data_IF_365233918234
#
_entry.id   IF_365233918234
#
_cell.length_a   1.000
_cell.length_b   1.000
_cell.length_c   1.000
_cell.angle_alpha   90.00
_cell.angle_beta   90.00
_cell.angle_gamma   90.00
#
_symmetry.space_group_name_H-M   'P 1'
#
loop_
_entity.id
_entity.type
_entity.pdbx_description
1 polymer ?
#
# COMPACT_ATOMS: atom_id res chain seq x y z
N UNK A 1 -40.20 29.74 -47.28
CA UNK A 1 -39.86 28.67 -46.56
C UNK A 1 -38.35 28.08 -47.06
N UNK A 2 -37.49 28.48 -46.20
CA UNK A 2 -36.54 28.27 -46.04
C UNK A 2 -35.81 27.39 -45.40
N UNK A 3 -35.58 26.22 -45.66
CA UNK A 3 -35.08 25.13 -44.25
C UNK A 3 -33.57 25.81 -43.80
N UNK A 4 -33.31 25.57 -42.49
CA UNK A 4 -31.95 25.74 -41.81
C UNK A 4 -31.74 24.88 -42.43
N UNK A 5 -30.24 24.77 -42.31
CA UNK A 5 -28.45 24.00 -42.36
C UNK A 5 -28.60 23.24 -41.30
N UNK A 6 -28.19 21.94 -41.33
CA UNK A 6 -27.35 21.21 -40.43
C UNK A 6 -26.02 21.45 -40.23
N UNK A 7 -25.39 22.70 -39.24
CA UNK A 7 -23.87 22.17 -38.65
C UNK A 7 -23.60 21.54 -38.08
N UNK A 8 -23.33 20.19 -38.04
CA UNK A 8 -22.77 19.05 -37.47
C UNK A 8 -20.76 19.85 -37.05
N UNK A 9 -21.48 20.28 -36.15
CA UNK A 9 -19.82 20.40 -34.97
C UNK A 9 -19.29 19.51 -34.50
N UNK A 10 -18.75 18.90 -34.90
CA UNK A 10 -17.30 17.54 -34.55
C UNK A 10 -16.64 18.17 -33.28
N UNK A 11 -17.39 17.60 -32.20
CA UNK A 11 -16.66 18.12 -30.48
C UNK A 11 -14.96 17.04 -30.69
N UNK A 12 -14.58 17.72 -30.97
CA UNK A 12 -13.13 16.76 -30.72
C UNK A 12 -12.55 17.10 -29.36
N UNK A 13 -12.38 16.08 -28.71
CA UNK A 13 -12.07 15.91 -27.23
C UNK A 13 -10.58 16.20 -27.05
N UNK A 14 -11.25 17.70 -26.20
CA UNK A 14 -9.57 18.26 -25.89
C UNK A 14 -8.95 17.47 -24.85
N UNK A 15 -8.61 16.77 -24.89
CA UNK A 15 -7.44 15.96 -23.89
C UNK A 15 -6.24 16.66 -23.99
N UNK A 16 -6.14 17.74 -22.69
CA UNK A 16 -4.38 18.05 -22.93
C UNK A 16 -3.63 17.21 -22.48
N UNK A 17 -2.87 16.63 -23.65
CA UNK A 17 -1.70 15.73 -23.33
C UNK A 17 -1.07 16.67 -22.69
N UNK A 18 0.13 15.92 -22.36
CA UNK A 18 1.60 16.18 -21.01
C UNK A 18 2.30 17.32 -22.03
N UNK A 19 2.16 17.50 -23.87
CA UNK A 19 2.87 18.41 -24.48
C UNK A 19 2.24 19.91 -23.86
N UNK A 20 1.25 20.30 -23.29
CA UNK A 20 0.80 21.22 -23.44
C UNK A 20 1.51 22.22 -21.86
N UNK A 21 1.85 21.05 -20.99
CA UNK A 21 2.94 21.75 -19.93
C UNK A 21 4.08 21.93 -20.33
N UNK A 22 4.52 21.67 -21.51
CA UNK A 22 5.73 22.26 -21.83
C UNK A 22 5.67 23.39 -22.90
N UNK A 23 4.53 24.45 -23.02
CA UNK A 23 4.74 25.47 -23.91
C UNK A 23 4.79 26.68 -23.49
N UNK A 24 4.26 26.92 -22.36
CA UNK A 24 4.35 27.85 -21.16
C UNK A 24 5.72 28.37 -20.16
N UNK A 25 6.73 28.28 -21.18
CA UNK A 25 7.76 29.04 -20.52
C UNK A 25 8.14 29.73 -20.26
N UNK A 26 7.05 30.66 -20.39
CA UNK A 26 7.52 31.96 -19.21
C UNK A 26 8.22 32.35 -18.15
N UNK A 27 9.31 32.95 -17.81
CA UNK A 27 9.72 33.03 -16.46
C UNK A 27 8.81 33.75 -15.68
N UNK A 28 8.33 33.65 -14.79
CA UNK A 28 8.16 34.68 -13.77
C UNK A 28 9.16 34.74 -12.64
N UNK A 29 9.51 36.10 -12.58
CA UNK A 29 10.74 36.31 -11.59
C UNK A 29 9.80 36.05 -10.08
N UNK A 30 10.81 34.85 -9.43
CA UNK A 30 10.36 34.71 -8.21
C UNK A 30 11.64 35.28 -7.16
N UNK A 31 10.89 36.04 -5.77
CA UNK A 31 11.57 36.65 -4.99
C UNK A 31 11.90 34.95 -4.05
N UNK A 32 12.93 34.59 -4.08
CA UNK A 32 13.54 33.46 -2.96
C UNK A 32 13.55 34.41 -1.45
N UNK A 33 12.99 33.59 -0.59
CA UNK A 33 13.05 33.56 0.80
C UNK A 33 14.30 32.78 1.09
N UNK A 34 15.03 33.30 1.47
CA UNK A 34 16.39 32.22 1.76
C UNK A 34 15.63 30.93 3.01
N UNK A 35 14.37 30.94 3.69
CA UNK A 35 14.39 29.81 4.50
C UNK A 35 13.61 28.99 3.83
N UNK A 36 12.97 28.65 2.64
CA UNK A 36 12.33 27.42 2.08
C UNK A 36 13.39 26.74 1.58
N UNK A 37 14.76 26.83 0.88
CA UNK A 37 15.68 26.60 0.54
C UNK A 37 16.48 25.48 1.23
N UNK A 38 16.54 25.69 2.54
CA UNK A 38 17.35 24.49 3.83
C UNK A 38 16.44 23.11 4.06
N UNK A 39 14.79 23.12 4.03
CA UNK A 39 14.33 22.34 4.45
C UNK A 39 13.69 21.24 2.46
N UNK A 40 13.40 22.42 1.44
CA UNK A 40 14.03 21.38 0.64
C UNK A 40 15.08 20.74 -0.17
N UNK A 41 15.70 20.55 0.71
CA UNK A 41 17.36 20.14 0.83
C UNK A 41 17.39 18.98 1.10
N UNK A 42 16.96 19.08 2.27
CA UNK A 42 16.41 17.59 3.13
C UNK A 42 16.15 16.45 2.55
N UNK A 43 14.70 17.09 1.75
CA UNK A 43 13.77 16.32 1.47
C UNK A 43 14.48 15.81 -0.38
N UNK A 44 14.83 16.31 -0.70
CA UNK A 44 15.85 16.39 -2.51
C UNK A 44 16.92 14.93 -1.91
N UNK A 45 17.61 14.92 -0.76
CA UNK A 45 18.75 14.15 -0.13
C UNK A 45 18.02 12.57 0.07
N UNK A 46 16.94 12.86 0.82
CA UNK A 46 16.04 11.44 1.69
C UNK A 46 15.60 10.49 0.22
N UNK A 47 14.92 11.24 -1.42
CA UNK A 47 14.53 10.95 -2.06
C UNK A 47 16.08 10.56 -3.16
N UNK A 48 17.02 11.24 -2.97
CA UNK A 48 18.23 10.75 -3.62
C UNK A 48 19.05 9.57 -3.54
N UNK A 49 19.05 9.77 -1.61
CA UNK A 49 19.91 8.81 -1.21
C UNK A 49 18.98 7.41 -1.24
N UNK A 50 17.61 7.45 -1.42
CA UNK A 50 17.23 6.04 -1.52
C UNK A 50 17.35 5.45 -3.47
N UNK A 51 17.31 6.43 -4.16
CA UNK A 51 17.54 5.76 -5.58
C UNK A 51 18.94 5.43 -5.77
N UNK A 52 20.42 6.18 -5.31
CA UNK A 52 21.46 5.46 -5.20
C UNK A 52 21.46 4.18 -4.52
N UNK A 53 20.76 3.42 -3.33
CA UNK A 53 20.99 1.87 -3.26
C UNK A 53 20.19 1.25 -3.87
N UNK A 54 19.03 1.52 -4.35
CA UNK A 54 18.13 0.64 -5.31
C UNK A 54 18.93 0.31 -6.70
N UNK A 55 19.98 1.26 -7.43
CA UNK A 55 21.00 1.25 -8.65
C UNK A 55 22.11 0.49 -8.46
N UNK A 56 22.28 0.27 -7.16
CA UNK A 56 23.53 -0.18 -6.62
C UNK A 56 23.53 -2.20 -6.40
N UNK A 57 22.26 -2.19 -6.24
CA UNK A 57 22.08 -3.86 -6.53
C UNK A 57 21.74 -4.47 -7.70
N UNK A 58 21.57 -4.04 -9.02
CA UNK A 58 21.18 -4.27 -10.44
C UNK A 58 22.85 -4.14 -11.22
N UNK A 59 23.59 -3.98 -10.82
CA UNK A 59 24.54 -3.75 -11.32
C UNK A 59 26.25 -4.41 -11.61
N UNK A 60 25.93 -5.64 -10.53
CA UNK A 60 26.99 -7.17 -10.30
C UNK A 60 26.70 -8.58 -10.70
N UNK A 61 25.59 -8.28 -11.86
CA UNK A 61 25.42 -9.63 -12.65
C UNK A 61 25.36 -9.23 -13.81
N UNK A 62 26.17 -9.06 -14.79
CA UNK A 62 26.70 -9.19 -16.22
C UNK A 62 28.23 -9.06 -16.65
N UNK A 63 28.92 -10.27 -16.88
CA UNK A 63 30.21 -10.14 -17.26
C UNK A 63 30.17 -11.86 -17.82
N UNK A 64 30.02 -12.41 -18.67
CA UNK A 64 30.21 -13.44 -19.65
C UNK A 64 30.81 -14.66 -19.20
N UNK A 65 30.70 -15.58 -19.60
CA UNK A 65 31.36 -16.82 -20.18
C UNK A 65 30.40 -17.54 -20.51
N UNK A 66 30.68 -18.50 -22.00
CA UNK A 66 30.06 -19.50 -22.45
C UNK A 66 31.15 -20.64 -22.28
N UNK A 67 30.78 -21.61 -21.34
CA UNK A 67 31.77 -22.62 -21.52
C UNK A 67 30.39 -23.76 -20.98
N UNK A 68 29.76 -24.75 -22.33
CA UNK A 68 28.83 -25.81 -22.27
C UNK A 68 29.79 -26.90 -21.35
N UNK A 69 28.96 -27.62 -20.34
CA UNK A 69 29.53 -28.70 -19.59
C UNK A 69 28.17 -29.61 -19.20
N UNK A 70 28.37 -30.72 -20.26
CA UNK A 70 27.51 -31.57 -19.92
C UNK A 70 27.33 -32.71 -18.87
N UNK A 71 25.77 -33.31 -18.72
CA UNK A 71 25.45 -33.88 -17.61
C UNK A 71 26.31 -34.94 -17.60
N UNK A 72 27.12 -35.44 -16.69
CA UNK A 72 27.89 -36.92 -16.66
C UNK A 72 27.27 -36.95 -15.18
N UNK A 73 26.11 -38.07 -15.18
CA UNK A 73 25.52 -39.40 -13.84
C UNK A 73 27.08 -39.82 -13.78
N UNK A 74 27.30 -39.93 -12.45
CA UNK A 74 28.47 -41.07 -11.93
C UNK A 74 27.57 -41.88 -10.97
N UNK A 75 27.38 -42.79 -11.22
CA UNK A 75 26.80 -43.67 -10.18
C UNK A 75 28.64 -44.50 -9.26
N UNK A 76 27.91 -44.23 -8.41
CA UNK A 76 29.15 -45.45 -7.62
C UNK A 76 28.77 -46.48 -6.32
N UNK A 77 29.14 -47.57 -7.30
CA UNK A 77 28.76 -48.42 -6.80
C UNK A 77 29.72 -49.09 -6.11
N UNK A 78 29.90 -49.68 -4.47
CA UNK A 78 30.36 -50.56 -3.82
C UNK A 78 31.33 -51.57 -3.95
N UNK A 79 32.94 -50.94 -3.52
CA UNK A 79 33.70 -52.14 -3.09
C UNK A 79 34.16 -52.61 -1.31
N UNK A 80 33.85 -53.69 -1.64
CA UNK A 80 33.64 -54.49 -0.67
C UNK A 80 35.97 -54.74 -0.40
N UNK A 81 36.37 -54.55 0.82
CA UNK A 81 37.50 -55.09 0.97
C UNK A 81 37.81 -56.20 2.26
N UNK A 82 37.89 -57.36 2.18
CA UNK A 82 37.95 -58.31 3.34
C UNK A 82 40.01 -58.34 3.29
N UNK A 83 40.17 -58.40 4.58
CA UNK A 83 41.66 -59.04 5.03
C UNK A 83 41.25 -59.95 6.00
N UNK A 84 42.18 -61.13 5.59
CA UNK A 84 42.18 -62.35 6.57
C UNK A 84 43.68 -62.05 7.44
N UNK A 85 43.37 -63.06 8.89
CA UNK A 85 44.51 -64.06 8.99
C UNK A 85 44.85 -63.21 10.51
N UNK A 86 45.04 -64.06 11.34
CA UNK A 86 45.98 -64.47 12.20
C UNK A 86 45.13 -65.11 13.57
N UNK A 87 45.92 -66.40 13.52
CA UNK A 87 45.51 -67.42 14.52
C UNK A 87 46.85 -67.41 15.62
N UNK A 88 46.06 -68.01 16.73
CA UNK A 88 47.35 -68.38 17.40
C UNK A 88 46.47 -68.99 18.82
N UNK A 89 47.20 -70.21 19.24
CA UNK A 89 46.73 -70.92 20.25
C UNK A 89 47.30 -70.62 21.76
N UNK A 90 46.34 -71.41 22.32
CA UNK A 90 46.98 -71.62 24.30
C UNK A 90 46.14 -72.27 24.74
N UNK A 91 45.69 -73.69 25.23
CA UNK A 91 45.52 -74.21 26.60
C UNK A 91 44.87 -73.79 27.43
N UNK A 92 44.03 -74.73 27.51
CA UNK A 92 43.49 -75.16 28.93
C UNK A 92 43.96 -74.54 30.16
N UNK A 93 42.69 -74.28 31.63
CA UNK A 93 42.71 -75.18 32.23
C UNK A 93 40.85 -75.19 32.96
N UNK A 94 40.61 -76.71 33.42
CA UNK A 94 39.41 -76.76 34.39
C UNK A 94 39.14 -75.80 35.85
N UNK A 95 38.15 -75.51 35.79
CA UNK A 95 37.70 -75.25 37.30
C UNK A 95 36.18 -75.71 36.94
N UNK A 96 35.60 -76.41 37.85
CA UNK A 96 34.26 -76.69 37.64
C UNK A 96 34.20 -75.95 38.99
N UNK A 97 32.67 -75.18 38.64
CA UNK A 97 32.10 -74.35 39.81
C UNK A 97 30.83 -74.76 39.59
N UNK A 98 30.00 -75.06 40.98
CA UNK A 98 28.54 -75.25 40.44
C UNK A 98 27.99 -74.07 40.85
N UNK A 99 26.83 -73.15 39.80
CA UNK A 99 26.49 -71.82 40.14
C UNK A 99 24.55 -72.33 39.33
N UNK A 100 23.97 -72.16 40.95
CA UNK A 100 22.61 -72.71 41.00
C UNK A 100 21.70 -71.68 40.07
N UNK A 101 21.02 -72.19 38.79
CA UNK A 101 20.03 -71.57 38.38
C UNK A 101 19.47 -70.74 38.49
N UNK A 102 19.06 -69.77 39.27
CA UNK A 102 17.58 -68.86 39.51
C UNK A 102 17.43 -68.21 37.84
N UNK A 103 16.07 -69.34 37.95
CA UNK A 103 14.97 -68.59 36.20
C UNK A 103 14.41 -67.44 36.73
N UNK A 104 14.85 -66.31 36.20
CA UNK A 104 14.40 -65.27 36.10
C UNK A 104 13.42 -65.54 34.44
N UNK A 105 12.05 -65.50 35.14
CA UNK A 105 11.08 -65.19 33.98
C UNK A 105 11.38 -64.06 33.89
N UNK A 106 11.89 -63.90 32.60
CA UNK A 106 11.69 -61.94 31.96
C UNK A 106 10.87 -62.43 30.59
N UNK A 107 9.28 -61.78 31.29
CA UNK A 107 8.15 -61.87 30.59
C UNK A 107 7.96 -61.10 29.54
N UNK A 108 8.57 -61.66 28.35
CA UNK A 108 8.83 -60.52 26.90
C UNK A 108 7.40 -60.23 26.57
N UNK A 109 7.63 -58.59 27.12
CA UNK A 109 6.49 -58.16 26.64
C UNK A 109 5.77 -58.38 25.12
N UNK A 110 5.65 -58.67 24.66
CA UNK A 110 5.27 -58.71 23.02
C UNK A 110 4.89 -57.91 22.88
N UNK A 111 5.41 -56.73 22.08
CA UNK A 111 4.98 -54.98 21.94
C UNK A 111 3.99 -55.85 20.34
N UNK A 112 2.49 -55.19 20.42
CA UNK A 112 1.66 -55.80 19.33
C UNK A 112 2.01 -54.99 18.15
N UNK A 113 2.18 -55.51 17.08
CA UNK A 113 3.17 -54.59 15.74
C UNK A 113 1.71 -54.33 15.76
N UNK A 114 1.17 -53.23 15.57
CA UNK A 114 0.29 -52.46 14.81
C UNK A 114 -0.15 -52.98 13.36
N UNK A 115 -1.45 -53.35 13.20
CA UNK A 115 -1.71 -53.70 11.14
C UNK A 115 -1.13 -52.45 10.66
N UNK A 116 -0.75 -52.70 9.29
CA UNK A 116 0.05 -52.13 8.37
C UNK A 116 -1.22 -50.75 7.77
N UNK A 117 -2.38 -50.87 7.73
CA UNK A 117 -3.43 -49.90 7.61
C UNK A 117 -2.94 -48.71 8.94
N UNK A 118 -3.27 -49.52 10.31
CA UNK A 118 -2.90 -48.11 11.34
C UNK A 118 -1.72 -47.22 11.51
N UNK A 119 -0.35 -47.81 10.83
CA UNK A 119 1.07 -47.50 10.30
C UNK A 119 0.22 -46.03 8.82
N UNK A 120 -0.19 -46.63 7.90
CA UNK A 120 -0.74 -45.60 7.07
C UNK A 120 -1.66 -44.07 7.45
N UNK A 121 -2.30 -44.73 8.14
CA UNK A 121 -3.09 -43.57 9.21
C UNK A 121 -2.03 -42.87 9.85
N UNK A 122 -1.18 -43.06 10.99
CA UNK A 122 -0.15 -42.31 11.68
C UNK A 122 -0.02 -41.63 11.09
N UNK A 123 1.34 -42.09 9.46
CA UNK A 123 1.90 -41.63 8.18
C UNK A 123 1.24 -40.42 8.00
N UNK A 124 0.10 -40.71 7.15
CA UNK A 124 -0.61 -39.78 6.52
C UNK A 124 -1.14 -38.82 7.31
N UNK A 125 -1.75 -39.16 9.28
CA UNK A 125 -2.09 -38.00 9.88
C UNK A 125 -0.99 -37.14 10.43
N UNK A 126 0.27 -37.72 10.79
CA UNK A 126 1.66 -37.18 10.96
C UNK A 126 1.98 -35.92 9.84
N UNK A 127 1.64 -36.04 8.36
CA UNK A 127 2.09 -35.63 7.09
C UNK A 127 1.24 -34.26 7.06
N UNK A 128 -0.18 -34.83 7.05
CA UNK A 128 -1.05 -33.65 7.80
C UNK A 128 -0.92 -32.65 8.25
N UNK A 129 -0.69 -33.17 10.01
CA UNK A 129 -0.44 -32.32 11.20
C UNK A 129 0.46 -30.90 10.53
N UNK A 130 2.05 -32.22 9.87
CA UNK A 130 3.11 -31.17 9.47
C UNK A 130 2.79 -30.20 8.20
N UNK A 131 1.71 -30.36 7.66
CA UNK A 131 0.94 -29.12 6.51
C UNK A 131 0.78 -28.24 7.17
N UNK A 132 -0.15 -28.53 8.29
CA UNK A 132 -0.74 -27.65 9.04
C UNK A 132 0.09 -26.72 9.90
N UNK A 133 0.93 -27.78 10.42
CA UNK A 133 1.99 -26.63 11.32
C UNK A 133 2.90 -25.66 10.57
N UNK A 134 3.63 -26.06 9.38
CA UNK A 134 4.04 -25.46 7.89
C UNK A 134 2.90 -24.09 7.62
N UNK A 135 1.75 -23.98 7.68
CA UNK A 135 0.88 -23.16 6.98
C UNK A 135 0.96 -22.48 8.38
N UNK A 136 0.65 -22.63 9.54
CA UNK A 136 0.31 -21.74 10.51
C UNK A 136 1.49 -21.05 10.74
N UNK A 137 2.75 -21.80 10.89
CA UNK A 137 4.18 -21.17 11.06
C UNK A 137 4.46 -20.11 9.52
N UNK A 138 3.94 -20.18 9.02
CA UNK A 138 4.03 -19.27 7.87
C UNK A 138 3.32 -17.73 7.84
N UNK A 139 1.65 -18.41 8.14
CA UNK A 139 1.06 -17.11 8.10
C UNK A 139 1.84 -16.23 9.39
N UNK A 140 2.12 -16.85 10.98
CA UNK A 140 2.37 -16.12 11.83
C UNK A 140 3.72 -15.47 11.82
N UNK A 141 4.75 -16.12 10.90
CA UNK A 141 5.62 -15.08 10.13
C UNK A 141 5.35 -14.08 9.41
N UNK A 142 4.80 -14.26 8.61
CA UNK A 142 3.70 -12.89 7.38
C UNK A 142 3.36 -12.34 8.08
N UNK A 143 2.73 -12.50 9.20
CA UNK A 143 1.75 -11.15 10.32
C UNK A 143 2.71 -10.62 11.41
N UNK A 144 3.55 -11.52 11.78
CA UNK A 144 4.50 -10.66 12.45
C UNK A 144 5.85 -9.82 11.98
N UNK A 145 6.01 -10.19 10.61
CA UNK A 145 6.55 -9.09 9.66
C UNK A 145 5.94 -8.09 9.12
N UNK A 146 4.76 -8.09 8.54
CA UNK A 146 3.91 -7.07 8.16
C UNK A 146 3.34 -6.50 9.27
N UNK A 147 2.97 -7.07 10.57
CA UNK A 147 2.76 -5.82 11.66
C UNK A 147 3.92 -5.28 11.92
N UNK A 148 5.48 -5.37 11.86
CA UNK A 148 6.40 -4.56 12.12
C UNK A 148 6.56 -3.60 10.59
N UNK A 149 6.58 -3.91 9.14
CA UNK A 149 6.52 -2.89 8.81
C UNK A 149 5.34 -2.15 8.14
N UNK A 150 4.24 -2.40 8.79
CA UNK A 150 2.77 -1.21 8.69
C UNK A 150 3.13 -0.70 9.87
N UNK A 151 3.44 -0.75 11.40
CA UNK A 151 3.58 0.10 12.57
C UNK A 151 4.78 0.69 13.01
N UNK A 152 5.98 0.30 12.02
CA UNK A 152 7.34 1.11 12.25
C UNK A 152 7.28 1.87 11.64
N UNK A 153 7.16 3.38 12.91
CA UNK A 153 6.54 4.90 13.22
C UNK A 153 8.21 5.32 12.74
N UNK A 154 8.80 6.19 11.53
CA UNK A 154 9.93 7.16 11.59
C UNK A 154 9.84 7.82 12.24
N UNK A 155 10.71 8.63 12.91
CA UNK A 155 10.72 9.50 13.62
C UNK A 155 9.95 10.90 13.21
N UNK A 156 8.88 11.19 13.52
CA UNK A 156 7.66 12.09 13.33
C UNK A 156 8.06 13.24 14.31
N UNK A 157 8.28 14.19 13.12
CA UNK A 157 8.15 15.49 13.32
C UNK A 157 7.63 16.67 13.07
N UNK A 158 6.17 17.23 13.78
CA UNK A 158 4.75 17.62 13.09
C UNK A 158 5.15 19.08 13.26
N UNK A 159 4.65 19.74 12.13
CA UNK A 159 4.49 21.31 12.21
C UNK A 159 3.47 21.44 11.71
N UNK A 160 2.71 22.50 12.62
CA UNK A 160 1.64 23.45 13.08
C UNK A 160 1.85 24.29 11.59
N UNK A 161 0.46 24.75 10.84
CA UNK A 161 0.52 25.79 9.98
C UNK A 161 0.50 27.24 10.73
N UNK A 162 1.04 28.54 10.45
CA UNK A 162 1.27 29.18 11.15
C UNK A 162 0.02 29.76 11.42
N UNK A 163 -0.57 30.09 10.66
CA UNK A 163 -2.50 30.56 10.86
C UNK A 163 -3.12 29.38 11.93
N UNK A 164 -2.85 28.62 12.61
CA UNK A 164 -3.44 27.86 13.79
C UNK A 164 -2.17 28.37 15.23
N UNK A 165 -3.33 28.79 15.40
CA UNK A 165 -2.85 28.91 17.19
C UNK A 165 -2.38 27.87 17.98
N UNK A 166 -1.78 26.68 17.35
CA UNK A 166 -1.34 25.58 17.94
C UNK A 166 0.53 25.79 18.83
N UNK A 167 0.57 24.69 19.74
CA UNK A 167 1.79 24.63 20.49
C UNK A 167 2.10 23.29 20.35
N UNK A 168 2.91 22.78 19.26
CA UNK A 168 3.45 21.41 19.48
C UNK A 168 4.57 21.60 20.22
N UNK A 169 4.42 20.20 21.05
CA UNK A 169 5.69 20.00 21.96
C UNK A 169 6.13 18.42 21.68
N UNK A 170 7.33 18.33 22.07
CA UNK A 170 8.09 16.91 21.92
C UNK A 170 7.70 16.33 20.19
N UNK A 171 8.52 17.38 19.59
CA UNK A 171 8.25 16.83 17.84
C UNK A 171 6.98 16.39 17.07
N UNK A 172 5.64 16.50 18.13
CA UNK A 172 4.42 16.40 17.89
C UNK A 172 3.52 15.23 19.00
N UNK A 173 4.25 15.15 19.99
CA UNK A 173 3.81 13.98 20.37
C UNK A 173 2.72 14.52 21.70
N UNK A 174 2.42 15.90 21.62
CA UNK A 174 1.58 16.82 22.42
C UNK A 174 1.55 18.13 21.43
N UNK A 175 0.28 18.32 21.39
CA UNK A 175 -0.79 19.53 20.62
C UNK A 175 -1.42 19.87 22.18
N UNK A 176 -1.13 21.57 22.66
CA UNK A 176 -1.60 22.55 22.86
C UNK A 176 -2.65 23.24 21.78
N UNK A 177 -4.08 23.11 21.79
CA UNK A 177 -4.79 23.71 20.49
C UNK A 177 -6.25 24.26 22.21
N UNK A 178 -6.68 25.70 21.32
CA UNK A 178 -7.99 25.98 22.20
C UNK A 178 -7.64 25.63 23.56
N UNK A 179 -6.85 25.47 24.35
CA UNK A 179 -6.58 25.49 25.77
C UNK A 179 -6.17 23.57 26.47
N UNK A 180 -6.60 23.11 25.40
CA UNK A 180 -7.09 22.05 25.53
C UNK A 180 -5.57 20.79 24.92
N UNK A 181 -5.25 19.82 25.89
CA UNK A 181 -3.64 19.44 25.08
C UNK A 181 -4.45 18.07 24.60
N UNK A 182 -3.70 17.38 23.37
CA UNK A 182 -3.96 16.14 23.04
C UNK A 182 -2.75 15.41 22.37
N UNK A 183 -2.23 14.23 22.90
CA UNK A 183 -1.83 13.62 22.76
C UNK A 183 -1.79 12.43 21.44
N UNK A 184 -0.61 12.56 20.77
CA UNK A 184 -0.48 11.49 19.30
C UNK A 184 -0.99 10.44 19.98
N UNK A 185 -1.49 9.68 18.85
CA UNK A 185 -1.91 8.10 18.83
C UNK A 185 -0.75 7.30 17.66
N UNK A 186 0.47 6.77 18.62
CA UNK A 186 0.81 6.31 17.85
C UNK A 186 0.54 5.01 17.34
N UNK A 187 -0.51 4.21 17.47
CA UNK A 187 -0.96 3.32 16.83
C UNK A 187 -1.74 3.23 15.74
N UNK A 188 -1.93 4.23 14.93
CA UNK A 188 -2.03 4.39 13.84
C UNK A 188 -1.64 4.44 12.72
N UNK A 189 -1.78 3.72 11.33
CA UNK A 189 -0.78 3.10 10.52
C UNK A 189 -1.93 4.58 9.24
N UNK A 190 -0.89 4.56 8.63
CA UNK A 190 -1.31 5.15 7.28
C UNK A 190 -0.79 4.72 5.54
N UNK A 191 -2.03 4.54 4.98
CA UNK A 191 -2.05 4.34 3.25
C UNK A 191 -2.06 5.14 3.02
N UNK A 192 -1.89 5.57 1.79
CA UNK A 192 -1.76 6.63 1.04
C UNK A 192 -2.65 5.85 -0.59
N UNK A 193 -3.61 5.54 -0.80
CA UNK A 193 -4.57 5.09 -2.06
C UNK A 193 -4.23 6.45 -3.23
N UNK A 194 -4.23 6.34 -4.20
CA UNK A 194 -3.96 6.84 -5.69
C UNK A 194 -5.08 5.73 -6.76
N UNK A 195 -5.83 6.91 -7.20
CA UNK A 195 -5.97 6.52 -8.57
C UNK A 195 -5.44 7.46 -9.82
N UNK A 196 -4.59 7.04 -10.68
CA UNK A 196 -4.12 7.05 -11.85
C UNK A 196 -4.65 7.37 -13.14
N UNK A 197 -4.44 9.04 -13.82
CA UNK A 197 -5.41 8.65 -15.12
C UNK A 197 -4.64 8.22 -16.30
N UNK A 198 -3.95 6.74 -15.89
CA UNK A 198 -3.40 6.71 -17.07
C UNK A 198 -3.25 5.22 -17.59
N UNK A 199 -3.16 4.21 -17.98
CA UNK A 199 -3.14 2.83 -18.94
C UNK A 199 -2.08 2.39 -18.76
N UNK A 200 -2.17 1.02 -18.37
CA UNK A 200 -1.10 0.19 -18.99
C UNK A 200 -0.09 0.75 -18.07
N UNK A 201 -0.15 0.77 -16.84
CA UNK A 201 1.08 1.20 -15.50
C UNK A 201 2.48 0.28 -15.77
N UNK A 202 2.54 -1.14 -15.86
CA UNK A 202 3.23 -2.51 -16.28
C UNK A 202 4.36 -1.82 -17.19
N UNK A 203 3.67 -1.95 -18.39
CA UNK A 203 4.39 -1.41 -19.79
C UNK A 203 5.18 -0.11 -19.69
N UNK A 204 4.91 0.82 -19.37
CA UNK A 204 5.71 1.84 -19.16
C UNK A 204 6.98 2.01 -19.28
N UNK A 205 6.90 2.60 -20.25
CA UNK A 205 9.05 3.07 -21.19
C UNK A 205 9.70 4.24 -21.19
N UNK A 206 8.67 5.21 -20.56
CA UNK A 206 9.38 6.47 -20.93
C UNK A 206 9.24 7.19 -19.15
N UNK A 207 10.53 7.86 -18.98
CA UNK A 207 10.17 8.67 -17.92
C UNK A 207 9.73 10.22 -18.22
N UNK A 208 9.10 10.39 -17.22
CA UNK A 208 8.13 11.93 -17.14
C UNK A 208 7.36 12.31 -17.99
N UNK A 209 6.50 10.51 -18.25
CA UNK A 209 5.23 10.84 -18.96
C UNK A 209 3.85 10.15 -17.90
N UNK A 210 4.23 10.06 -16.56
CA UNK A 210 3.37 9.61 -15.69
C UNK A 210 2.11 10.45 -15.84
N UNK A 211 1.37 9.43 -15.42
CA UNK A 211 -0.01 10.04 -15.62
C UNK A 211 -0.88 11.23 -14.44
N UNK A 212 -1.73 11.86 -14.02
CA UNK A 212 -1.92 12.50 -12.90
C UNK A 212 -2.71 11.53 -11.52
N UNK A 213 -2.43 11.85 -10.63
CA UNK A 213 -3.48 11.25 -9.41
C UNK A 213 -4.97 12.15 -9.40
N UNK A 214 -6.09 11.25 -9.95
CA UNK A 214 -7.12 11.96 -10.16
C UNK A 214 -8.13 11.75 -8.63
N UNK A 215 -7.60 10.10 -8.11
CA UNK A 215 -8.01 10.34 -6.78
C UNK A 215 -7.10 10.05 -5.81
N UNK A 216 -7.25 10.67 -4.51
CA UNK A 216 -6.05 10.74 -3.28
C UNK A 216 -6.76 10.52 -2.02
N UNK A 217 -6.24 9.74 -1.46
CA UNK A 217 -7.39 8.92 0.19
C UNK A 217 -5.87 8.66 0.90
N UNK A 218 -5.73 9.86 1.51
CA UNK A 218 -5.17 8.76 3.30
C UNK A 218 -5.93 7.93 4.17
N UNK A 219 -5.76 6.61 4.21
CA UNK A 219 -6.34 6.04 5.24
C UNK A 219 -5.85 5.97 6.42
N UNK A 220 -6.13 6.56 7.20
CA UNK A 220 -5.74 6.35 8.56
C UNK A 220 -6.49 5.40 9.65
N UNK A 221 -6.00 4.04 9.75
CA UNK A 221 -6.59 2.93 10.48
C UNK A 221 -6.05 2.93 11.83
N UNK A 222 -6.77 2.86 12.68
CA UNK A 222 -6.51 2.84 14.47
C UNK A 222 -7.23 1.36 14.50
N UNK A 223 -6.53 0.40 14.37
CA UNK A 223 -6.95 -0.97 14.92
C UNK A 223 -7.53 -1.22 16.05
N UNK A 224 -6.39 -0.53 17.56
CA UNK A 224 -7.46 -0.35 18.90
C UNK A 224 -8.51 0.27 19.20
N UNK A 225 -8.74 0.92 18.47
CA UNK A 225 -10.17 1.87 17.92
C UNK A 225 -11.54 1.09 17.50
N UNK A 226 -11.22 0.30 16.41
CA UNK A 226 -11.16 -0.26 15.62
C UNK A 226 -11.92 0.54 14.59
N UNK A 227 -11.37 1.50 13.82
CA UNK A 227 -11.53 2.64 13.09
C UNK A 227 -10.32 2.88 12.22
N UNK A 228 -11.42 3.35 10.92
CA UNK A 228 -10.51 3.89 9.69
C UNK A 228 -11.30 5.05 9.44
N UNK A 229 -10.50 6.12 8.94
CA UNK A 229 -10.36 7.31 8.77
C UNK A 229 -10.23 7.37 7.25
N UNK A 230 -11.01 7.30 6.04
CA UNK A 230 -10.65 7.83 4.88
C UNK A 230 -11.30 8.74 4.29
N UNK A 231 -10.00 10.13 4.28
CA UNK A 231 -9.59 11.31 4.56
C UNK A 231 -9.30 11.70 2.65
N UNK A 232 -10.27 12.06 1.87
CA UNK A 232 -10.25 12.30 0.56
C UNK A 232 -9.86 13.76 0.73
N UNK A 233 -8.59 13.88 -0.28
CA UNK A 233 -8.01 15.30 -0.84
C UNK A 233 -7.95 15.42 -2.32
N UNK A 234 -8.67 16.35 -2.56
CA UNK A 234 -9.32 17.12 -3.69
C UNK A 234 -7.71 17.20 -4.61
N UNK A 235 -7.54 16.49 -6.15
CA UNK A 235 -6.59 17.07 -7.13
C UNK A 235 -6.23 18.19 -7.04
N UNK A 236 -7.03 19.34 -7.08
CA UNK A 236 -6.85 20.10 -7.09
C UNK A 236 -6.26 21.48 -6.28
N UNK A 237 -5.68 20.67 -5.13
CA UNK A 237 -5.59 21.09 -3.74
C UNK A 237 -4.25 21.56 -4.42
N UNK A 238 -3.73 23.08 -3.81
CA UNK A 238 -2.74 23.61 -4.17
C UNK A 238 -1.74 23.72 -3.14
N UNK A 239 -0.58 22.67 -3.50
CA UNK A 239 -0.33 22.54 -1.95
C UNK A 239 1.85 22.62 -2.55
N UNK A 240 3.22 22.32 -2.13
CA UNK A 240 4.43 22.27 -1.75
C UNK A 240 4.18 21.10 -3.27
N UNK A 241 5.22 21.18 -4.28
CA UNK A 241 5.04 19.87 -5.40
C UNK A 241 6.55 20.17 -5.66
N UNK A 242 7.16 19.08 -5.58
CA UNK A 242 8.74 18.82 -6.07
C UNK A 242 8.71 18.54 -7.20
N UNK A 243 9.33 19.73 -7.95
CA UNK A 243 9.35 19.51 -9.76
C UNK A 243 10.46 19.20 -10.31
N UNK A 244 10.63 18.56 -11.34
CA UNK A 244 11.30 17.89 -12.37
C UNK A 244 11.73 18.44 -13.62
N UNK A 245 12.75 18.60 -13.72
CA UNK A 245 12.86 18.88 -15.20
C UNK A 245 12.91 17.33 -16.45
N UNK A 246 12.65 17.60 -17.60
CA UNK A 246 12.10 16.64 -18.69
C UNK A 246 13.48 15.08 -18.24
N UNK A 247 14.44 15.79 -18.00
CA UNK A 247 16.04 15.06 -17.74
C UNK A 247 16.11 14.23 -16.35
N UNK A 248 14.71 14.45 -15.58
CA UNK A 248 14.59 13.93 -13.79
C UNK A 248 15.27 14.79 -13.24
N UNK A 249 16.07 16.04 -13.25
CA UNK A 249 16.82 16.92 -12.55
C UNK A 249 15.58 17.75 -11.85
N UNK A 250 15.91 17.69 -10.31
CA UNK A 250 15.44 18.59 -9.58
C UNK A 250 15.18 20.07 -9.81
N UNK A 251 14.26 20.76 -10.28
CA UNK A 251 14.23 22.11 -10.59
C UNK A 251 13.34 22.96 -9.11
N UNK A 252 13.49 22.31 -7.91
CA UNK A 252 12.76 23.38 -6.97
C UNK A 252 11.84 23.04 -6.20
N UNK A 253 11.01 23.26 -5.14
CA UNK A 253 9.93 23.65 -4.72
C UNK A 253 8.84 24.60 -5.27
N UNK A 254 7.62 23.78 -5.65
CA UNK A 254 6.41 24.77 -6.30
C UNK A 254 5.26 24.71 -5.56
N UNK A 255 4.19 26.16 -5.35
CA UNK A 255 3.04 25.77 -5.53
C UNK A 255 1.89 25.27 -6.46
N UNK A 256 1.94 23.97 -6.50
CA UNK A 256 0.97 23.43 -7.89
C UNK A 256 -0.12 22.93 -7.06
N UNK A 257 -0.85 22.23 -8.20
CA UNK A 257 -1.72 21.40 -7.86
C UNK A 257 -1.51 19.95 -7.34
N UNK A 258 -1.79 19.43 -6.28
CA UNK A 258 -1.24 17.95 -5.67
C UNK A 258 -1.37 16.97 -7.03
N UNK A 259 -2.21 16.41 -8.04
CA UNK A 259 -2.57 15.96 -9.04
C UNK A 259 -1.13 15.95 -9.59
N UNK A 260 -0.18 16.55 -9.66
CA UNK A 260 0.61 16.68 -10.48
C UNK A 260 1.97 16.50 -10.09
N UNK A 261 1.85 16.04 -8.80
CA UNK A 261 3.22 15.77 -7.93
C UNK A 261 3.51 14.58 -8.62
N UNK A 262 2.59 13.46 -8.79
CA UNK A 262 2.69 11.95 -9.83
C UNK A 262 3.20 12.37 -11.08
N UNK A 263 2.88 13.05 -11.86
CA UNK A 263 2.93 13.50 -13.17
C UNK A 263 5.01 13.90 -13.20
N UNK A 264 5.30 14.35 -12.17
CA UNK A 264 6.48 15.07 -12.01
C UNK A 264 7.51 13.41 -11.69
N UNK A 265 6.97 12.25 -11.43
CA UNK A 265 8.18 11.16 -11.27
C UNK A 265 8.01 10.42 -12.68
N UNK A 266 8.15 8.79 -12.77
CA UNK A 266 8.39 8.29 -13.73
C UNK A 266 7.22 7.70 -14.18
N UNK A 267 6.48 7.80 -13.57
CA UNK A 267 4.23 7.23 -13.30
C UNK A 267 4.75 5.86 -12.85
N UNK A 268 5.53 5.54 -11.93
CA UNK A 268 5.76 3.94 -11.07
C UNK A 268 6.09 4.42 -9.50
N UNK A 269 7.56 4.10 -9.30
CA UNK A 269 8.34 4.54 -7.44
C UNK A 269 8.19 6.05 -7.34
N UNK A 270 9.36 6.37 -8.20
CA UNK A 270 9.22 7.83 -8.19
C UNK A 270 8.01 8.53 -7.78
N UNK A 271 7.10 8.70 -8.91
CA UNK A 271 5.77 9.31 -9.12
C UNK A 271 4.63 9.39 -7.64
N UNK A 272 4.71 7.65 -7.05
CA UNK A 272 4.64 7.35 -5.71
C UNK A 272 4.90 8.14 -4.64
N UNK A 273 6.56 8.23 -4.62
CA UNK A 273 7.19 8.92 -3.70
C UNK A 273 7.08 10.14 -3.28
N UNK A 274 7.12 11.15 -4.98
CA UNK A 274 6.62 12.59 -4.85
C UNK A 274 5.24 12.70 -4.27
N UNK A 275 4.16 11.78 -4.47
CA UNK A 275 2.72 11.68 -3.97
C UNK A 275 3.17 12.16 -2.44
N UNK A 276 3.82 10.77 -1.69
CA UNK A 276 3.83 10.56 -0.51
C UNK A 276 4.80 11.98 0.30
N UNK A 277 5.52 12.29 -0.65
CA UNK A 277 5.99 13.58 -0.06
C UNK A 277 5.25 14.72 -0.32
N UNK A 278 4.41 15.12 -1.11
CA UNK A 278 3.72 16.17 -0.95
C UNK A 278 2.05 15.96 0.19
N UNK A 279 2.11 14.72 0.20
CA UNK A 279 1.01 14.15 1.45
C UNK A 279 0.78 14.56 2.34
N UNK A 280 2.36 14.09 2.72
CA UNK A 280 3.14 14.56 4.33
C UNK A 280 3.01 15.84 5.01
N UNK A 281 3.18 16.76 3.45
CA UNK A 281 3.36 18.14 3.83
C UNK A 281 1.90 18.77 3.89
N UNK A 282 1.19 18.53 3.33
CA UNK A 282 -0.15 18.88 4.05
C UNK A 282 -0.68 18.47 5.48
N UNK A 283 -0.42 16.87 5.66
CA UNK A 283 -0.56 16.55 7.07
C UNK A 283 0.46 16.52 8.16
N UNK A 284 1.08 17.88 7.85
CA UNK A 284 1.82 18.39 8.90
C UNK A 284 2.90 17.56 9.29
N UNK A 285 3.73 16.34 8.56
CA UNK A 285 4.50 15.57 8.17
C UNK A 285 4.08 14.29 9.08
N UNK A 286 3.16 14.11 8.97
CA UNK A 286 2.40 12.67 9.35
C UNK A 286 3.60 11.51 9.00
N UNK A 287 3.81 10.31 9.34
CA UNK A 287 4.51 9.31 8.34
C UNK A 287 3.96 9.11 7.56
N UNK A 288 4.10 8.52 5.61
CA UNK A 288 2.93 7.19 5.30
C UNK A 288 3.85 6.35 4.95
N UNK A 289 4.21 5.24 5.61
CA UNK A 289 4.60 3.84 5.28
C UNK A 289 4.12 3.09 4.14
N UNK A 290 3.08 3.21 3.64
CA UNK A 290 2.53 2.65 2.76
C UNK A 290 2.10 3.12 1.81
N UNK A 291 1.90 3.39 0.42
CA UNK A 291 1.23 3.31 -0.81
C UNK A 291 0.72 2.74 -1.76
N UNK A 292 -0.27 2.71 -2.62
CA UNK A 292 -1.02 2.16 -3.96
C UNK A 292 -1.61 3.12 -4.76
N UNK A 293 -0.81 2.83 -6.19
CA UNK A 293 -1.44 3.69 -6.65
C UNK A 293 -1.17 2.52 -8.14
N UNK A 294 -3.38 2.97 -8.58
CA UNK A 294 -4.26 1.92 -9.57
C UNK A 294 -4.58 2.56 -10.43
N UNK A 295 -4.33 1.68 -11.62
CA UNK A 295 -4.27 3.03 -13.05
C UNK A 295 -5.99 2.74 -13.33
N UNK A 296 -6.16 2.98 -14.48
CA UNK A 296 -7.94 3.24 -14.87
C UNK A 296 -8.31 1.36 -15.39
N UNK A 297 -7.55 0.70 -15.78
CA UNK A 297 -7.64 -0.22 -16.30
C UNK A 297 -7.95 -1.53 -15.09
N UNK A 298 -7.02 -1.08 -13.76
CA UNK A 298 -7.27 -1.88 -12.28
C UNK A 298 -8.76 -1.82 -12.04
N UNK A 299 -9.52 -0.44 -12.25
CA UNK A 299 -10.83 -0.29 -11.80
C UNK A 299 -11.67 -1.59 -12.33
N UNK A 300 -11.56 -1.88 -13.16
CA UNK A 300 -12.95 -2.41 -13.92
C UNK A 300 -12.31 -3.71 -13.72
N UNK A 301 -11.14 -4.42 -13.38
CA UNK A 301 -10.41 -5.39 -13.21
C UNK A 301 -11.05 -6.03 -11.54
N UNK A 302 -10.90 -4.77 -10.85
CA UNK A 302 -10.71 -5.76 -9.39
C UNK A 302 -12.61 -5.25 -8.79
N UNK A 303 -13.37 -4.78 -9.95
CA UNK A 303 -14.54 -4.19 -9.63
C UNK A 303 -15.15 -5.78 -10.05
N UNK A 304 -14.99 -6.49 -11.01
CA UNK A 304 -15.14 -7.49 -11.44
C UNK A 304 -14.57 -8.76 -10.64
N UNK A 305 -13.39 -8.16 -9.93
CA UNK A 305 -12.94 -9.75 -9.14
C UNK A 305 -13.89 -10.03 -8.19
N UNK A 306 -14.17 -8.92 -7.57
CA UNK A 306 -15.41 -9.04 -6.29
C UNK A 306 -17.19 -9.31 -6.64
N UNK A 307 -16.95 -9.63 -7.97
CA UNK A 307 -18.41 -9.95 -8.80
C UNK A 307 -19.32 -8.44 -8.55
N UNK A 308 -18.43 -7.22 -9.25
CA UNK A 308 -19.51 -6.13 -9.28
C UNK A 308 -19.83 -5.40 -7.98
N UNK A 309 -19.91 -4.43 -8.45
CA UNK A 309 -20.64 -3.30 -7.14
C UNK A 309 -21.64 -2.95 -7.01
N UNK A 310 -22.39 -2.62 -5.98
CA UNK A 310 -24.06 -2.12 -6.02
C UNK A 310 -23.96 -0.55 -5.43
N UNK A 311 -24.28 0.64 -6.31
CA UNK A 311 -24.11 1.79 -5.78
C UNK A 311 -25.51 2.46 -6.09
N UNK A 312 -25.95 3.59 -5.02
CA UNK A 312 -26.90 4.75 -5.22
C UNK A 312 -26.16 5.90 -6.00
N UNK A 313 -26.56 6.37 -7.60
CA UNK A 313 -25.47 7.78 -7.78
C UNK A 313 -26.19 8.72 -7.10
N UNK A 314 -25.02 9.30 -6.51
CA UNK A 314 -25.41 10.45 -5.67
C UNK A 314 -25.87 11.96 -6.58
N UNK A 315 -25.45 11.68 -8.09
CA UNK A 315 -26.29 13.00 -8.87
C UNK A 315 -26.13 12.10 -10.39
N UNK A 316 -26.60 13.06 -11.10
CA UNK A 316 -26.94 12.35 -12.82
C UNK A 316 -25.79 13.00 -13.13
N UNK A 317 -25.28 11.82 -14.03
CA UNK A 317 -23.83 12.00 -14.67
C UNK A 317 -24.19 11.27 -15.75
N UNK A 318 -23.54 11.14 -17.21
CA UNK A 318 -23.88 9.77 -18.33
C UNK A 318 -25.00 8.95 -18.14
N UNK A 319 -25.21 7.93 -17.93
CA UNK A 319 -26.21 6.82 -17.49
C UNK A 319 -26.61 7.12 -16.60
N UNK A 320 -25.83 7.17 -15.23
CA UNK A 320 -26.38 7.19 -14.01
C UNK A 320 -27.54 8.53 -13.89
N UNK A 321 -28.54 7.85 -13.21
CA UNK A 321 -29.34 8.92 -12.62
C UNK A 321 -29.70 9.15 -10.99
N UNK A 322 -29.67 10.40 -10.65
CA UNK A 322 -29.26 11.01 -9.07
C UNK A 322 -30.64 9.86 -8.49
N UNK A 323 -30.22 8.80 -7.06
CA UNK A 323 -30.98 8.39 -6.21
C UNK A 323 -31.04 7.03 -6.91
N UNK A 324 -30.94 6.21 -8.29
CA UNK A 324 -30.92 5.35 -8.64
C UNK A 324 -29.89 4.07 -8.15
N UNK A 325 -30.45 3.06 -7.89
CA UNK A 325 -29.55 1.81 -7.88
C UNK A 325 -28.77 1.30 -9.18
N UNK A 326 -27.54 1.04 -9.15
CA UNK A 326 -26.86 0.39 -9.66
C UNK A 326 -25.88 -0.68 -9.42
N UNK A 327 -26.15 -1.92 -10.40
CA UNK A 327 -24.88 -2.62 -10.23
C UNK A 327 -23.68 -2.55 -11.40
N UNK A 328 -22.58 -2.48 -11.18
CA UNK A 328 -21.62 -1.87 -11.89
C UNK A 328 -20.68 -3.17 -12.25
N UNK A 329 -20.15 -3.23 -13.21
CA UNK A 329 -19.56 -3.98 -14.07
C UNK A 329 -18.59 -3.94 -14.97
N UNK A 330 -17.70 -4.22 -15.29
CA UNK A 330 -16.46 -3.86 -16.45
C UNK A 330 -16.17 -2.24 -16.67
N UNK A 331 -16.01 -1.69 -17.34
CA UNK A 331 -16.24 -0.28 -18.15
C UNK A 331 -17.20 0.53 -17.17
N UNK A 332 -18.55 -0.14 -16.74
CA UNK A 332 -19.26 1.02 -15.83
C UNK A 332 -18.88 1.51 -14.69
N UNK A 333 -18.08 0.50 -14.14
CA UNK A 333 -16.76 0.70 -12.48
C UNK A 333 -16.00 2.33 -12.88
N UNK A 334 -14.97 1.65 -13.95
CA UNK A 334 -13.96 3.18 -14.60
C UNK A 334 -15.18 4.24 -14.53
N UNK A 335 -15.99 4.20 -15.80
CA UNK A 335 -17.23 5.41 -15.97
C UNK A 335 -17.88 6.37 -15.01
N UNK A 336 -18.20 5.36 -13.92
CA UNK A 336 -18.63 5.90 -12.54
C UNK A 336 -17.65 6.59 -11.65
N UNK A 337 -16.45 5.98 -11.23
CA UNK A 337 -15.68 6.61 -10.62
C UNK A 337 -14.80 8.10 -11.09
N UNK A 338 -14.50 7.64 -12.73
CA UNK A 338 -13.84 8.88 -13.58
C UNK A 338 -14.87 9.92 -13.86
N UNK A 339 -15.70 10.10 -14.79
CA UNK A 339 -16.69 10.92 -14.95
C UNK A 339 -16.68 11.70 -14.07
N UNK A 340 -16.64 13.44 -14.89
CA UNK A 340 -16.82 14.62 -14.60
C UNK A 340 -17.60 15.75 -15.29
N UNK A 341 -18.55 16.89 -14.65
CA UNK A 341 -18.71 17.54 -15.46
C UNK A 341 -18.06 18.71 -15.72
N UNK A 342 -17.81 19.26 -16.99
CA UNK A 342 -16.87 20.39 -17.34
C UNK A 342 -17.32 21.92 -17.36
N UNK A 343 -18.04 21.94 -16.65
CA UNK A 343 -18.89 22.90 -16.96
C UNK A 343 -19.09 23.97 -15.53
N UNK A 344 -18.21 23.39 -14.41
CA UNK A 344 -18.23 24.00 -13.07
C UNK A 344 -17.00 23.71 -12.36
N UNK A 345 -16.46 24.23 -11.53
CA UNK A 345 -14.96 24.44 -10.68
C UNK A 345 -15.19 23.78 -9.53
N UNK A 346 -16.08 23.24 -8.86
CA UNK A 346 -16.44 22.03 -8.33
C UNK A 346 -16.76 21.04 -8.50
N UNK A 347 -16.29 20.60 -9.69
CA UNK A 347 -16.98 19.60 -10.85
C UNK A 347 -16.03 18.56 -9.72
N UNK A 348 -14.79 18.84 -9.55
CA UNK A 348 -14.08 17.42 -8.71
C UNK A 348 -14.66 17.07 -7.63
N UNK A 349 -15.27 18.21 -6.71
CA UNK A 349 -16.41 17.43 -5.42
C UNK A 349 -17.47 16.66 -5.65
N UNK A 350 -17.81 16.48 -6.58
CA UNK A 350 -19.49 15.51 -6.80
C UNK A 350 -18.22 14.01 -7.32
N UNK A 351 -17.55 14.05 -8.40
CA UNK A 351 -16.95 12.77 -8.74
C UNK A 351 -16.16 12.00 -7.13
N UNK A 352 -15.91 13.21 -6.47
CA UNK A 352 -15.30 12.58 -5.12
C UNK A 352 -16.44 11.69 -3.95
N UNK A 353 -18.02 12.48 -4.23
CA UNK A 353 -18.70 12.02 -4.17
C UNK A 353 -18.90 10.53 -4.55
N UNK A 354 -18.75 10.89 -5.59
CA UNK A 354 -18.89 8.96 -6.56
C UNK A 354 -18.13 8.03 -5.88
N UNK A 355 -16.59 8.88 -5.91
CA UNK A 355 -15.96 7.79 -5.30
C UNK A 355 -15.95 7.25 -4.14
N UNK A 356 -16.52 7.99 -3.16
CA UNK A 356 -16.84 7.91 -1.78
C UNK A 356 -18.04 6.58 -1.49
N UNK A 357 -19.05 6.79 -2.46
CA UNK A 357 -20.21 5.63 -2.37
C UNK A 357 -19.32 4.64 -2.93
N UNK A 358 -19.10 4.36 -4.05
CA UNK A 358 -18.39 3.55 -4.47
C UNK A 358 -17.51 2.89 -3.70
N UNK A 359 -16.40 3.23 -3.29
CA UNK A 359 -15.32 3.00 -2.45
C UNK A 359 -15.85 2.08 -1.00
N UNK A 360 -17.19 2.73 -0.62
CA UNK A 360 -17.69 2.10 0.25
C UNK A 360 -18.35 0.96 0.02
N UNK A 361 -18.85 0.97 -0.68
CA UNK A 361 -19.46 -0.39 -1.36
C UNK A 361 -18.85 -1.68 -2.00
N UNK A 362 -17.49 -0.95 -2.19
CA UNK A 362 -16.29 -2.32 -3.05
C UNK A 362 -15.80 -2.67 -1.62
N UNK A 363 -15.75 -2.09 -0.87
CA UNK A 363 -14.79 -2.59 1.05
C UNK A 363 -15.76 -3.29 1.21
N UNK A 364 -17.23 -2.91 1.76
CA UNK A 364 -18.31 -3.31 2.26
C UNK A 364 -18.22 -5.18 1.68
N UNK A 365 -17.85 -5.45 0.18
CA UNK A 365 -18.02 -6.55 -0.53
C UNK A 365 -16.59 -7.24 -0.20
N UNK A 366 -15.59 -6.96 -0.27
CA UNK A 366 -14.27 -6.87 -0.38
C UNK A 366 -14.22 -7.59 1.41
N UNK A 367 -14.59 -7.06 2.16
CA UNK A 367 -14.69 -7.43 3.99
C UNK A 367 -15.85 -8.49 3.80
N UNK A 368 -16.86 -8.42 3.25
CA UNK A 368 -17.61 -9.87 3.68
C UNK A 368 -17.14 -10.87 3.03
N UNK A 369 -16.52 -10.92 1.60
CA UNK A 369 -16.20 -12.11 1.44
C UNK A 369 -14.94 -12.41 2.01
N UNK A 370 -13.43 -11.78 2.47
CA UNK A 370 -12.68 -11.74 3.37
C UNK A 370 -12.99 -12.31 4.70
N UNK A 371 -14.05 -12.36 5.34
CA UNK A 371 -15.00 -13.21 6.70
C UNK A 371 -14.73 -14.39 5.63
N UNK A 372 -15.34 -14.98 5.04
CA UNK A 372 -15.70 -16.06 4.49
C UNK A 372 -14.61 -16.17 3.86
N UNK A 373 -13.46 -16.03 3.01
CA UNK A 373 -12.32 -16.83 2.76
C UNK A 373 -11.10 -15.76 2.97
N UNK A 374 -9.70 -15.71 3.80
CA UNK A 374 -9.32 -15.22 4.44
C UNK A 374 -8.38 -14.90 2.78
N UNK A 375 -8.30 -15.78 1.90
CA UNK A 375 -7.50 -15.72 1.12
C UNK A 375 -7.68 -14.46 -0.19
N UNK A 376 -8.83 -13.76 -0.04
CA UNK A 376 -9.67 -12.84 -0.98
C UNK A 376 -8.81 -11.47 -0.97
N UNK A 377 -8.21 -11.05 0.32
CA UNK A 377 -7.04 -9.73 -0.03
C UNK A 377 -5.87 -9.99 -0.82
N UNK A 378 -5.54 -11.21 -0.17
CA UNK A 378 -3.89 -11.38 -1.58
C UNK A 378 -4.44 -11.99 -2.77
N UNK A 379 -5.56 -12.43 -3.05
CA UNK A 379 -6.14 -12.93 -4.34
C UNK A 379 -6.16 -11.18 -5.11
N UNK A 380 -6.71 -10.47 -4.88
CA UNK A 380 -6.83 -8.82 -5.58
C UNK A 380 -5.70 -8.07 -5.06
N UNK A 381 -5.03 -8.61 -4.17
CA UNK A 381 -3.57 -7.81 -4.28
C UNK A 381 -2.95 -8.46 -5.51
N UNK A 382 -2.45 -9.92 -6.28
CA UNK A 382 -2.16 -10.47 -6.94
C UNK A 382 -2.58 -9.86 -8.26
N UNK A 383 -4.18 -9.76 -8.38
CA UNK A 383 -4.90 -9.12 -10.01
C UNK A 383 -4.54 -8.12 -9.81
N UNK A 384 -4.49 -6.98 -9.10
CA UNK A 384 -4.01 -5.72 -9.20
C UNK A 384 -2.20 -5.61 -9.10
N UNK A 385 -1.93 -6.50 -9.58
CA UNK A 385 -0.27 -6.37 -9.75
C UNK A 385 -0.05 -5.77 -11.01
N UNK A 386 -0.60 -6.03 -12.07
CA UNK A 386 -0.39 -5.50 -13.63
C UNK A 386 -0.76 -4.57 -13.65
N UNK A 387 -1.68 -3.90 -13.08
CA UNK A 387 -2.30 -2.15 -12.85
C UNK A 387 -2.13 -1.51 -11.90
N UNK A 388 -1.29 -1.73 -10.98
CA UNK A 388 -0.70 -1.60 -9.97
C UNK A 388 0.72 -0.71 -9.55
N UNK A 389 0.71 0.11 -9.15
CA UNK A 389 2.50 0.42 -8.07
C UNK A 389 2.40 0.51 -6.74
N UNK A 390 2.69 -0.03 -6.13
CA UNK A 390 2.99 -0.28 -4.67
C UNK A 390 4.25 -0.54 -3.72
N UNK A 391 4.28 -0.14 -2.51
CA UNK A 391 5.42 -0.95 -1.97
C UNK A 391 4.53 -1.91 -0.63
N UNK A 392 3.29 -2.11 -0.91
CA UNK A 392 2.65 -2.99 -0.01
C UNK A 392 3.56 -4.61 -0.80
N UNK A 393 2.92 -5.75 0.06
CA UNK A 393 3.51 -7.30 0.57
C UNK A 393 2.76 -7.97 1.42
N UNK A 394 2.69 -9.45 0.71
CA UNK A 394 1.96 -10.48 1.09
C UNK A 394 2.16 -10.29 2.90
N UNK A 395 3.12 -9.85 3.29
CA UNK A 395 3.14 -10.01 4.71
C UNK A 395 2.05 -8.68 5.00
N UNK A 396 2.49 -7.49 4.70
CA UNK A 396 1.30 -6.51 4.84
C UNK A 396 -0.34 -6.62 4.74
N UNK A 397 -0.54 -7.59 3.25
CA UNK A 397 -1.80 -8.06 2.93
C UNK A 397 -1.97 -8.77 4.19
N UNK A 398 -1.51 -9.55 4.63
CA UNK A 398 -1.72 -10.79 5.63
C UNK A 398 -1.89 -10.29 7.00
N UNK A 399 -1.85 -9.35 7.51
CA UNK A 399 -1.77 -8.35 8.63
C UNK A 399 -3.37 -7.71 8.53
N UNK A 400 -2.79 -7.19 7.37
CA UNK A 400 -4.47 -6.46 7.36
C UNK A 400 -5.79 -7.65 7.01
N UNK A 401 -5.79 -8.71 6.62
CA UNK A 401 -6.26 -9.68 6.52
C UNK A 401 -6.89 -10.07 7.63
N UNK A 402 -5.85 -10.43 8.69
CA UNK A 402 -5.65 -10.60 10.13
C UNK A 402 -7.00 -9.90 10.44
N UNK A 403 -6.33 -8.52 10.96
CA UNK A 403 -7.61 -7.08 11.16
C UNK A 403 -8.66 -7.29 11.02
N UNK A 404 -8.82 -7.41 9.28
CA UNK A 404 -10.80 -7.80 8.95
C UNK A 404 -11.20 -8.96 9.71
N UNK A 405 -10.77 -10.15 9.92
CA UNK A 405 -11.00 -11.09 10.47
C UNK A 405 -11.18 -11.05 12.11
N UNK A 406 -10.53 -10.42 12.36
CA UNK A 406 -10.45 -9.74 14.36
C UNK A 406 -11.64 -9.43 14.64
N UNK A 407 -11.81 -8.35 13.09
CA UNK A 407 -13.43 -7.41 13.22
C UNK A 407 -13.05 -6.12 13.67
N UNK A 408 -11.26 -5.85 13.96
CA UNK A 408 -10.36 -4.33 13.56
C UNK A 408 -10.39 -3.69 12.54
N UNK A 409 -10.47 -2.39 12.86
CA UNK A 409 -10.30 -1.32 11.52
C UNK A 409 -11.48 -1.54 10.40
N UNK A 410 -12.41 -1.42 11.18
CA UNK A 410 -13.97 -1.63 10.19
C UNK A 410 -15.32 -1.06 10.10
N UNK A 411 -14.72 0.33 11.17
CA UNK A 411 -15.84 1.41 11.22
C UNK A 411 -15.10 2.46 10.42
N UNK A 412 -15.82 2.53 9.23
CA UNK A 412 -14.86 3.62 8.26
C UNK A 412 -15.88 4.61 8.24
N UNK A 413 -15.12 5.85 8.28
CA UNK A 413 -15.43 7.12 8.48
C UNK A 413 -14.70 7.75 7.25
N UNK A 414 -15.40 8.68 6.63
CA UNK A 414 -15.70 9.11 5.35
C UNK A 414 -15.07 10.96 5.78
N UNK A 415 -14.14 11.29 4.99
CA UNK A 415 -13.91 12.63 5.64
C UNK A 415 -13.35 13.69 4.00
N UNK A 416 -13.17 14.51 3.78
CA UNK A 416 -12.78 15.69 2.76
C UNK A 416 -12.13 16.32 3.31
N UNK A 417 -10.86 16.46 2.63
CA UNK A 417 -10.29 18.35 3.38
C UNK A 417 -11.41 19.16 2.49
N UNK A 418 -11.87 20.20 2.93
CA UNK A 418 -11.95 21.41 3.14
C UNK A 418 -11.65 22.75 2.54
N UNK A 419 -12.01 23.17 1.36
CA UNK A 419 -11.06 23.94 0.28
C UNK A 419 -11.86 25.11 0.21
N UNK A 420 -11.48 26.41 -0.36
CA UNK A 420 -11.49 27.57 -1.05
C UNK A 420 -11.26 27.33 -1.91
N UNK A 421 -12.07 27.72 -3.24
CA UNK A 421 -12.47 27.27 -4.72
C UNK A 421 -12.06 28.53 -4.97
N UNK A 422 -10.92 29.16 -5.74
CA UNK A 422 -10.83 30.13 -6.56
C UNK A 422 -10.47 29.60 -8.39
N UNK A 423 -10.64 30.38 -9.24
CA UNK A 423 -10.97 30.08 -10.57
C UNK A 423 -8.60 30.70 -11.20
N UNK A 424 -8.22 30.02 -11.85
CA UNK A 424 -7.02 30.38 -11.91
C UNK A 424 -6.97 31.68 -13.21
N UNK A 425 -6.39 32.73 -12.91
CA UNK A 425 -7.03 33.44 -13.79
C UNK A 425 -6.75 33.69 -15.63
N UNK A 426 -5.39 32.79 -15.11
CA UNK A 426 -4.58 32.76 -16.59
C UNK A 426 -5.07 31.12 -17.43
N UNK A 427 -5.69 30.63 -16.95
CA UNK A 427 -6.15 29.83 -17.62
C UNK A 427 -7.83 28.82 -16.96
N UNK A 428 -8.70 29.42 -16.32
CA UNK A 428 -9.97 29.45 -15.86
C UNK A 428 -9.78 27.83 -15.16
N UNK A 429 -8.64 27.06 -14.74
CA UNK A 429 -8.56 26.03 -13.89
C UNK A 429 -9.11 26.34 -12.56
N UNK A 430 -9.32 25.18 -11.60
CA UNK A 430 -10.10 25.51 -10.21
C UNK A 430 -8.79 24.97 -9.38
N UNK A 431 -8.78 26.02 -8.66
CA UNK A 431 -7.60 26.36 -7.71
C UNK A 431 -8.19 25.60 -6.09
N UNK A 432 -7.70 25.00 -5.32
CA UNK A 432 -8.20 24.69 -4.12
C UNK A 432 -7.23 25.17 -3.23
N UNK A 433 -7.46 25.82 -2.10
CA UNK A 433 -6.92 26.41 -1.08
C UNK A 433 -7.54 25.61 0.24
N UNK A 434 -6.69 24.71 1.16
CA UNK A 434 -7.42 24.37 2.02
C UNK A 434 -7.39 25.32 3.21
N UNK A 435 -8.45 25.05 4.04
CA UNK A 435 -8.95 25.64 4.97
C UNK A 435 -8.22 25.28 6.14
N UNK A 436 -6.95 25.55 6.59
CA UNK A 436 -6.14 25.30 7.52
C UNK A 436 -6.93 25.31 9.20
N UNK A 437 -7.36 26.01 9.77
CA UNK A 437 -8.19 25.68 10.65
C UNK A 437 -8.96 24.52 10.56
N UNK A 438 -10.22 24.06 9.86
CA UNK A 438 -10.99 23.05 9.70
C UNK A 438 -10.24 21.79 9.03
N UNK A 439 -9.15 21.75 8.85
CA UNK A 439 -8.66 20.63 8.32
C UNK A 439 -7.41 20.08 9.27
N UNK A 440 -6.70 21.22 10.21
CA UNK A 440 -5.94 21.09 11.43
C UNK A 440 -7.03 20.45 12.49
N UNK A 441 -8.37 21.11 12.77
CA UNK A 441 -9.38 19.63 13.98
C UNK A 441 -9.40 18.43 13.16
N UNK A 442 -9.80 18.73 11.89
CA UNK A 442 -10.06 17.07 11.37
C UNK A 442 -8.75 16.41 11.74
N UNK A 443 -7.57 16.82 11.55
CA UNK A 443 -6.24 15.99 11.79
C UNK A 443 -6.34 15.74 13.36
N UNK A 444 -6.48 16.85 14.23
CA UNK A 444 -6.81 16.21 15.59
C UNK A 444 -7.34 15.32 15.75
N UNK A 445 -8.73 15.07 15.69
CA UNK A 445 -9.60 14.16 15.46
C UNK A 445 -9.48 13.34 14.99
N UNK A 446 -8.60 12.81 14.13
CA UNK A 446 -7.99 11.51 13.76
C UNK A 446 -6.80 11.02 13.99
N UNK A 447 -5.96 11.93 14.36
CA UNK A 447 -4.51 11.33 15.16
C UNK A 447 -4.41 11.47 16.51
N UNK A 448 -4.47 12.04 17.05
CA UNK A 448 -4.81 12.54 18.41
C UNK A 448 -6.13 12.18 19.48
N UNK A 449 -5.54 11.87 21.00
CA UNK A 449 -6.44 11.60 21.40
C UNK A 449 -6.49 12.86 22.64
N UNK A 450 -7.46 13.28 22.97
CA UNK A 450 -7.77 14.39 23.89
C UNK A 450 -7.05 13.84 25.49
N UNK A 451 -6.36 14.83 26.23
CA UNK A 451 -5.73 14.41 27.44
C UNK A 451 -6.72 15.27 28.50
N UNK A 452 -6.82 14.66 29.87
CA UNK A 452 -7.56 16.08 30.58
C UNK A 452 -6.45 16.26 31.32
N UNK A 453 -5.79 15.93 31.77
CA UNK A 453 -4.03 16.56 32.28
C UNK A 453 -3.05 16.00 32.51
N UNK A 454 -1.91 16.31 32.50
CA UNK A 454 -0.98 16.01 31.76
C UNK A 454 0.34 15.14 32.93
N UNK A 455 -0.73 14.95 33.60
CA UNK A 455 -0.18 13.76 34.89
C UNK A 455 -0.63 12.05 34.58
N UNK A 456 -1.02 12.15 32.93
CA UNK A 456 -1.66 11.09 32.47
C UNK A 456 -0.08 10.52 31.46
N UNK A 457 0.78 11.84 31.66
CA UNK A 457 1.89 11.26 30.36
C UNK A 457 3.31 10.41 31.01
N UNK A 458 3.01 9.73 32.30
CA UNK A 458 4.00 8.97 33.24
C UNK A 458 3.65 7.68 33.02
N UNK A 459 2.67 6.98 32.64
CA UNK A 459 2.65 5.48 33.25
C UNK A 459 2.91 4.78 31.81
#
# INVERSE_FOLDING_TARGET
MKKPNDENGQFDDIYSTSEDIRLTGERVPVQQDERTVKDDANDYLYLKTKRTHHHSQTQEENTGNDDEMQFVMSTRSRASHSHSHGSHSGHSHHHHHHHHHHHHHHGSRRKKKMKGWKKALLIIGCVLLSLILVTVGTVLILYNKGNRELFNSEDVKIVAPEEVPAKVQDDGKYIVYNGETYKMNEHITNLLFMGVDMRDIENLTSEGLGGQADAIVMMAMDFDKNKTSMIAIPRDTITDVAVYSVGGSYAGMRKQQLCLAYAYGDGKESSCENMVASVRRIFYNIPISTYFALDLDGISELNDAVGGVDVISPETIEQFVEGEEYHLVGDEAETFVRKRRMDRLDANLFRMERQKVYTKSFMDKVISQTKQDISVPLTLFNESAPYSCTNMNPAKITTLAQQVISGKGMDFEFYRVNCDIKENPDDGRALYYIKDSEFFELFLSVYYDKVTSLDDTTK
#
